data_IF_441035349909
#
_entry.id   IF_441035349909
#
_cell.length_a   1.000
_cell.length_b   1.000
_cell.length_c   1.000
_cell.angle_alpha   90.00
_cell.angle_beta   90.00
_cell.angle_gamma   90.00
#
_symmetry.space_group_name_H-M   'P 1'
#
loop_
_entity.id
_entity.type
_entity.pdbx_description
1 polymer ?
#
# COMPACT_ATOMS: atom_id res chain seq x y z
N UNK A 1 -86.58 10.56 25.23
CA UNK A 1 -85.40 10.30 24.73
C UNK A 1 -85.26 8.60 25.60
N UNK A 2 -85.42 7.53 25.08
CA UNK A 2 -85.59 6.35 26.37
C UNK A 2 -83.71 6.37 26.86
N UNK A 3 -83.63 5.25 28.03
CA UNK A 3 -82.04 5.08 28.28
C UNK A 3 -81.18 4.20 27.33
N UNK A 4 -81.96 3.44 26.43
CA UNK A 4 -82.41 2.37 25.44
C UNK A 4 -81.34 3.41 24.40
N UNK A 5 -81.76 4.23 24.10
CA UNK A 5 -81.07 5.40 22.74
C UNK A 5 -79.50 5.26 23.15
N UNK A 6 -79.45 5.92 24.58
CA UNK A 6 -78.44 6.66 25.44
C UNK A 6 -76.84 5.33 25.20
N UNK A 7 -77.45 4.53 25.82
CA UNK A 7 -76.82 2.83 25.60
C UNK A 7 -76.44 2.13 24.28
N UNK A 8 -77.72 2.16 23.89
CA UNK A 8 -76.99 2.58 21.65
C UNK A 8 -76.03 3.53 21.44
N UNK A 9 -76.48 4.54 21.87
CA UNK A 9 -75.18 6.01 21.38
C UNK A 9 -73.93 5.40 21.74
N UNK A 10 -73.92 5.06 23.22
CA UNK A 10 -72.37 4.74 23.53
C UNK A 10 -72.05 3.37 23.01
N UNK A 11 -72.77 2.07 22.72
CA UNK A 11 -72.15 1.03 22.14
C UNK A 11 -71.56 1.54 21.25
N UNK A 12 -71.94 2.14 20.15
CA UNK A 12 -71.62 2.74 18.79
C UNK A 12 -70.57 2.94 18.99
N UNK A 13 -70.47 4.51 19.85
CA UNK A 13 -69.53 5.24 20.18
C UNK A 13 -67.91 4.51 20.70
N UNK A 14 -68.38 3.62 21.29
CA UNK A 14 -67.42 2.45 21.88
C UNK A 14 -66.67 1.66 20.75
N UNK A 15 -67.82 1.06 20.04
CA UNK A 15 -67.40 -0.25 18.49
C UNK A 15 -66.73 0.45 18.11
N UNK A 16 -67.31 2.03 17.30
CA UNK A 16 -66.34 3.10 16.60
C UNK A 16 -64.96 3.41 16.94
N UNK A 17 -64.16 3.58 18.40
CA UNK A 17 -63.52 3.75 18.36
C UNK A 17 -62.78 2.53 18.66
N UNK A 18 -63.26 1.14 19.09
CA UNK A 18 -61.83 0.28 18.99
C UNK A 18 -61.69 -0.26 17.36
N UNK A 19 -63.20 0.36 16.62
CA UNK A 19 -62.35 -0.01 15.34
C UNK A 19 -61.28 1.16 14.86
N UNK A 20 -61.24 2.66 15.25
CA UNK A 20 -60.28 3.09 15.12
C UNK A 20 -59.20 2.55 15.56
N UNK A 21 -59.07 2.36 16.74
CA UNK A 21 -57.54 1.48 17.49
C UNK A 21 -57.14 0.55 17.06
N UNK A 22 -57.96 -0.54 16.12
CA UNK A 22 -57.18 -1.43 15.77
C UNK A 22 -57.04 -1.46 14.09
N UNK A 23 -57.68 -0.32 13.23
CA UNK A 23 -57.36 0.35 12.21
C UNK A 23 -55.71 0.97 12.19
N UNK A 24 -55.35 1.74 13.14
CA UNK A 24 -54.40 2.30 13.70
C UNK A 24 -53.06 1.20 13.80
N UNK A 25 -53.26 0.40 14.42
CA UNK A 25 -52.64 -0.80 14.59
C UNK A 25 -52.20 -1.18 13.64
N UNK A 26 -53.08 -1.85 12.83
CA UNK A 26 -52.69 -2.68 11.47
C UNK A 26 -52.46 -1.67 10.48
N UNK A 27 -51.86 -0.16 10.28
CA UNK A 27 -51.19 0.68 9.75
C UNK A 27 -50.15 0.36 9.84
N UNK A 28 -49.71 0.78 11.16
CA UNK A 28 -48.35 0.61 12.37
C UNK A 28 -47.85 -0.78 11.85
N UNK A 29 -48.54 -1.84 11.76
CA UNK A 29 -47.88 -3.46 12.15
C UNK A 29 -47.50 -3.14 10.06
N UNK A 30 -48.18 -2.86 9.22
CA UNK A 30 -48.11 -2.65 7.65
C UNK A 30 -46.81 -1.91 7.71
N UNK A 31 -46.97 -0.64 7.97
CA UNK A 31 -45.50 0.30 8.00
C UNK A 31 -44.05 -0.17 8.26
N UNK A 32 -44.24 -0.82 9.51
CA UNK A 32 -43.51 -1.38 10.31
C UNK A 32 -42.78 -2.48 9.42
N UNK A 33 -43.54 -3.49 8.52
CA UNK A 33 -42.95 -4.34 8.13
C UNK A 33 -42.23 -3.82 7.01
N UNK A 34 -42.87 -2.61 5.89
CA UNK A 34 -42.10 -2.24 4.77
C UNK A 34 -40.61 -1.36 5.35
N UNK A 35 -41.05 -1.04 6.16
CA UNK A 35 -39.59 0.07 6.67
C UNK A 35 -38.50 -1.67 7.31
N UNK A 36 -39.05 -2.01 7.96
CA UNK A 36 -38.16 -3.45 7.89
C UNK A 36 -37.20 -3.79 6.44
N UNK A 37 -38.04 -4.14 6.01
CA UNK A 37 -37.54 -4.28 4.15
C UNK A 37 -37.01 -3.94 3.88
N UNK A 38 -37.14 -2.39 3.99
CA UNK A 38 -36.50 -1.18 2.96
C UNK A 38 -34.80 -1.34 3.92
N UNK A 39 -34.84 -1.16 5.30
CA UNK A 39 -33.48 -1.15 5.90
C UNK A 39 -32.54 -2.45 5.66
N UNK A 40 -33.10 -3.36 5.27
CA UNK A 40 -32.37 -4.93 5.10
C UNK A 40 -31.80 -4.65 3.74
N UNK A 41 -32.68 -4.09 2.93
CA UNK A 41 -32.12 -3.82 1.75
C UNK A 41 -30.87 -2.46 1.39
N UNK A 42 -30.86 -1.71 2.52
CA UNK A 42 -30.24 -0.61 2.52
C UNK A 42 -28.81 -0.81 2.84
N UNK A 43 -28.72 -1.88 4.25
CA UNK A 43 -27.94 -2.20 4.89
C UNK A 43 -27.00 -3.44 3.37
N UNK A 44 -27.65 -4.79 2.64
CA UNK A 44 -26.77 -5.11 1.58
C UNK A 44 -26.67 -4.39 0.86
N UNK A 45 -26.93 -3.12 0.16
CA UNK A 45 -26.58 -2.14 -0.71
C UNK A 45 -25.22 -1.71 -0.10
N UNK A 46 -25.44 -0.88 1.76
CA UNK A 46 -23.65 -0.88 2.04
C UNK A 46 -22.82 -2.00 1.81
N UNK A 47 -23.17 -3.21 2.93
CA UNK A 47 -22.19 -4.31 2.12
C UNK A 47 -21.39 -4.86 1.09
N UNK A 48 -22.09 -4.53 0.28
CA UNK A 48 -21.81 -4.27 -1.47
C UNK A 48 -20.40 -3.23 -1.86
N UNK A 49 -21.17 -2.10 -1.33
CA UNK A 49 -20.39 -0.64 -1.43
C UNK A 49 -18.98 -0.94 -0.80
N UNK A 50 -18.72 -1.86 0.77
CA UNK A 50 -17.81 -2.01 0.96
C UNK A 50 -16.82 -2.80 0.70
N UNK A 51 -17.25 -3.81 0.10
CA UNK A 51 -16.53 -5.16 -0.89
C UNK A 51 -16.04 -4.19 -2.43
N UNK A 52 -17.15 -3.33 -3.40
CA UNK A 52 -16.24 -2.72 -4.08
C UNK A 52 -15.26 -1.86 -3.39
N UNK A 53 -15.61 -0.94 -2.60
CA UNK A 53 -14.40 0.00 -2.16
C UNK A 53 -13.23 -0.46 -1.94
N UNK A 54 -13.13 -2.21 -1.33
CA UNK A 54 -12.20 -2.71 -0.45
C UNK A 54 -11.74 -3.07 -2.43
N UNK A 55 -12.06 -3.83 -3.27
CA UNK A 55 -11.43 -4.17 -4.54
C UNK A 55 -11.25 -2.64 -5.59
N UNK A 56 -11.91 -1.56 -5.69
CA UNK A 56 -11.61 -0.58 -6.05
C UNK A 56 -10.09 0.11 -5.71
N UNK A 57 -9.86 0.04 -4.44
CA UNK A 57 -8.83 0.61 -3.72
C UNK A 57 -7.74 -0.09 -3.88
N UNK A 58 -7.63 -1.69 -4.08
CA UNK A 58 -7.05 -2.41 -4.31
C UNK A 58 -6.47 -2.43 -5.55
N UNK A 59 -7.24 -2.38 -6.84
CA UNK A 59 -7.05 -2.21 -8.21
C UNK A 59 -6.46 -1.11 -8.64
N UNK A 60 -6.73 0.54 -7.69
CA UNK A 60 -6.28 1.67 -8.29
C UNK A 60 -4.15 1.77 -7.41
N UNK A 61 -4.62 0.94 -6.40
CA UNK A 61 -3.31 0.98 -5.77
C UNK A 61 -1.83 -0.57 -6.73
N UNK A 62 -2.65 -1.03 -7.51
CA UNK A 62 -1.88 -2.28 -8.11
C UNK A 62 -1.56 -1.34 -9.40
N UNK A 63 -2.51 -0.74 -10.04
CA UNK A 63 -2.83 0.25 -10.99
C UNK A 63 -1.17 1.53 -11.24
N UNK A 64 -1.49 2.13 -10.05
CA UNK A 64 -0.31 3.00 -9.92
C UNK A 64 0.91 2.60 -9.52
N UNK A 65 1.17 1.23 -9.25
CA UNK A 65 2.53 0.49 -8.92
C UNK A 65 3.35 -0.01 -10.21
N UNK A 66 2.26 -0.61 -10.95
CA UNK A 66 2.57 -1.74 -12.14
C UNK A 66 2.92 -0.66 -13.09
N UNK A 67 4.54 -1.77 -13.74
CA UNK A 67 5.17 -1.51 -14.79
C UNK A 67 4.47 -2.08 -15.95
N UNK A 68 3.95 -3.24 -15.67
CA UNK A 68 3.09 -4.37 -16.99
C UNK A 68 2.63 -3.57 -17.80
N UNK A 69 2.35 -3.78 -19.03
CA UNK A 69 1.33 -3.71 -19.51
C UNK A 69 0.33 -4.48 -19.70
N UNK A 70 0.58 -5.52 -19.38
CA UNK A 70 -0.63 -6.59 -19.64
C UNK A 70 -1.26 -6.75 -18.34
N UNK A 71 -0.62 -6.07 -17.52
CA UNK A 71 -1.61 -6.10 -15.63
C UNK A 71 -2.26 -4.71 -15.76
N UNK A 72 -1.43 -3.72 -16.29
CA UNK A 72 -2.00 -2.38 -16.17
C UNK A 72 -3.82 -2.72 -17.15
N UNK A 73 -3.82 -3.11 -18.32
CA UNK A 73 -4.93 -3.24 -18.92
C UNK A 73 -6.00 -4.38 -18.19
N UNK A 74 -5.62 -5.07 -17.35
CA UNK A 74 -6.69 -5.96 -16.44
C UNK A 74 -6.86 -5.28 -15.00
N UNK A 75 -5.71 -4.04 -15.00
CA UNK A 75 -6.70 -3.61 -13.75
C UNK A 75 -7.46 -1.87 -14.47
N UNK A 76 -7.66 -1.87 -15.48
CA UNK A 76 -7.87 -1.08 -16.30
C UNK A 76 -9.96 -1.46 -16.30
N UNK A 77 -9.46 -2.69 -16.95
CA UNK A 77 -10.89 -3.60 -17.29
C UNK A 77 -11.31 -3.69 -15.89
N UNK A 78 -10.96 -4.64 -14.95
CA UNK A 78 -11.24 -4.62 -13.48
C UNK A 78 -11.89 -3.04 -12.66
N UNK A 79 -11.40 -1.92 -12.91
CA UNK A 79 -11.89 -1.06 -12.07
C UNK A 79 -13.04 -0.27 -13.49
N UNK A 80 -13.43 -0.73 -14.40
CA UNK A 80 -14.93 -0.49 -15.30
C UNK A 80 -15.58 -1.25 -15.12
N UNK A 81 -15.64 -2.72 -15.03
CA UNK A 81 -16.52 -3.58 -14.17
C UNK A 81 -16.49 -3.18 -12.86
N UNK A 82 -15.97 -2.47 -12.10
CA UNK A 82 -16.40 -2.13 -10.80
C UNK A 82 -16.78 -0.51 -10.91
N UNK A 83 -16.97 -0.12 -11.84
CA UNK A 83 -17.64 1.54 -11.97
C UNK A 83 -19.07 0.72 -12.25
N UNK A 84 -19.34 0.35 -13.28
CA UNK A 84 -20.29 -0.52 -13.88
C UNK A 84 -21.39 -1.17 -12.78
N UNK A 85 -20.67 -1.92 -12.38
CA UNK A 85 -21.23 -2.63 -10.81
C UNK A 85 -21.84 -1.42 -9.66
N UNK A 86 -21.16 -0.58 -9.27
CA UNK A 86 -21.53 -0.06 -8.29
C UNK A 86 -22.78 1.04 -9.51
N UNK A 87 -22.69 1.50 -10.48
CA UNK A 87 -24.04 2.46 -11.23
C UNK A 87 -25.48 1.22 -11.32
N UNK A 88 -24.87 0.30 -11.63
CA UNK A 88 -26.15 -1.09 -11.66
C UNK A 88 -26.87 -1.46 -10.18
N UNK A 89 -25.90 -1.22 -9.15
CA UNK A 89 -26.42 -1.58 -7.66
C UNK A 89 -27.03 -0.07 -6.96
N UNK A 90 -26.72 1.19 -7.66
CA UNK A 90 -27.27 2.27 -7.06
C UNK A 90 -28.60 1.84 -8.45
N UNK A 91 -28.63 1.79 -9.44
CA UNK A 91 -29.99 1.85 -10.45
C UNK A 91 -30.87 0.75 -9.41
N UNK A 92 -30.95 -0.57 -8.97
CA UNK A 92 -30.84 -1.66 -8.29
C UNK A 92 -31.68 -1.48 -7.07
N UNK A 93 -31.09 -0.34 -6.03
CA UNK A 93 -31.67 -0.05 -4.90
C UNK A 93 -32.80 1.10 -5.36
N UNK A 94 -32.65 1.88 -6.14
CA UNK A 94 -33.35 2.93 -6.65
C UNK A 94 -34.89 2.12 -6.91
N UNK A 95 -34.53 1.50 -7.95
CA UNK A 95 -35.97 0.16 -8.13
C UNK A 95 -36.51 0.02 -7.41
N UNK A 96 -35.75 -1.05 -6.72
CA UNK A 96 -36.17 -1.58 -5.34
C UNK A 96 -36.85 -0.39 -4.05
N UNK A 97 -36.33 0.81 -3.71
CA UNK A 97 -36.97 1.39 -2.94
C UNK A 97 -38.39 1.81 -3.72
N UNK A 98 -38.26 2.47 -4.77
CA UNK A 98 -39.79 2.68 -5.66
C UNK A 98 -40.65 1.38 -5.82
N UNK A 99 -40.19 0.26 -6.17
CA UNK A 99 -41.31 -1.07 -5.43
C UNK A 99 -41.53 -0.58 -4.75
N UNK A 100 -41.03 -0.68 -3.14
CA UNK A 100 -41.57 -0.55 -1.83
C UNK A 100 -42.37 0.43 -1.49
N UNK A 101 -42.09 1.58 -1.73
CA UNK A 101 -43.11 3.08 -1.70
C UNK A 101 -44.55 2.29 -2.81
N UNK A 102 -44.13 1.81 -3.66
CA UNK A 102 -45.58 1.61 -4.83
C UNK A 102 -46.50 0.82 -3.97
N UNK A 103 -46.17 -0.41 -3.38
CA UNK A 103 -46.46 -1.30 -2.70
C UNK A 103 -47.14 -1.25 -1.25
N UNK A 104 -46.46 -0.27 -0.88
CA UNK A 104 -46.97 0.29 0.61
C UNK A 104 -48.60 1.28 0.02
N UNK A 105 -47.93 1.84 -1.10
CA UNK A 105 -49.65 3.06 -1.35
C UNK A 105 -50.62 1.61 -1.85
N UNK A 106 -50.18 0.71 -2.53
CA UNK A 106 -51.16 0.31 -2.94
C UNK A 106 -51.77 -0.70 -1.68
N UNK A 107 -50.90 -1.21 -0.53
CA UNK A 107 -51.96 -1.68 0.05
C UNK A 107 -52.88 -1.04 1.39
N UNK A 108 -52.51 0.79 1.31
CA UNK A 108 -53.18 1.55 2.10
C UNK A 108 -54.15 1.82 1.36
N UNK A 109 -54.05 2.41 0.13
CA UNK A 109 -55.01 2.09 -0.85
C UNK A 109 -56.00 1.08 -0.94
N UNK A 110 -55.88 0.15 -0.72
CA UNK A 110 -56.64 -1.44 -0.44
C UNK A 110 -57.50 -1.43 0.98
N UNK A 111 -56.79 -0.76 1.86
CA UNK A 111 -57.51 -0.58 3.23
C UNK A 111 -58.53 0.69 3.01
N UNK A 112 -57.84 1.67 2.15
CA UNK A 112 -58.87 2.39 2.17
C UNK A 112 -60.29 1.97 1.34
N UNK A 113 -60.48 1.40 0.33
CA UNK A 113 -61.40 0.55 -0.87
C UNK A 113 -61.83 0.26 -0.07
N UNK A 114 -61.40 -1.15 0.75
CA UNK A 114 -62.02 -2.22 2.44
C UNK A 114 -63.00 -1.44 3.11
N UNK A 115 -62.13 -0.34 3.65
CA UNK A 115 -62.95 0.84 4.23
C UNK A 115 -64.27 1.41 3.84
N UNK A 116 -64.22 1.98 2.42
CA UNK A 116 -65.10 2.77 1.61
C UNK A 116 -66.28 1.54 1.37
N UNK A 117 -66.49 0.49 1.61
CA UNK A 117 -67.14 -0.60 1.14
C UNK A 117 -67.77 -1.25 2.28
N UNK A 118 -67.30 -1.18 3.20
CA UNK A 118 -67.58 -1.41 4.98
C UNK A 118 -68.67 -0.20 5.25
N UNK A 119 -67.72 0.93 4.84
CA UNK A 119 -68.63 2.15 4.96
C UNK A 119 -70.47 2.59 4.64
N UNK A 120 -70.12 1.97 3.18
CA UNK A 120 -71.50 2.16 2.57
C UNK A 120 -73.11 1.45 2.74
N UNK A 121 -72.91 2.05 4.43
CA UNK A 121 -73.77 1.77 5.06
C UNK A 121 -74.37 3.08 6.47
N UNK A 122 -73.26 3.84 6.99
CA UNK A 122 -73.10 4.75 7.45
C UNK A 122 -73.08 5.76 6.98
N UNK A 123 -73.71 7.02 6.96
CA UNK A 123 -73.90 8.32 6.73
C UNK A 123 -72.64 9.52 6.71
N UNK A 124 -71.51 8.68 7.78
CA UNK A 124 -70.42 9.59 7.70
C UNK A 124 -68.65 9.06 7.07
N UNK A 125 -68.31 9.56 5.52
CA UNK A 125 -67.23 9.27 5.35
C UNK A 125 -66.47 10.10 5.98
N UNK A 126 -65.57 9.83 7.08
CA UNK A 126 -64.71 10.56 8.05
C UNK A 126 -63.25 10.54 6.75
N UNK A 127 -62.95 11.72 6.68
CA UNK A 127 -61.93 12.00 5.93
C UNK A 127 -60.25 11.01 5.85
N UNK A 128 -60.43 11.32 4.66
CA UNK A 128 -59.05 10.55 4.54
C UNK A 128 -57.52 10.82 5.07
N UNK A 129 -57.43 10.69 6.32
CA UNK A 129 -55.95 10.58 7.10
C UNK A 129 -54.93 10.19 6.50
N UNK A 130 -54.64 10.38 5.12
CA UNK A 130 -53.30 9.94 4.45
C UNK A 130 -52.32 10.76 4.24
N UNK A 131 -51.86 11.03 5.50
CA UNK A 131 -50.77 11.76 5.31
C UNK A 131 -49.54 11.01 4.85
N UNK A 132 -48.89 11.29 4.02
CA UNK A 132 -48.03 11.30 2.97
C UNK A 132 -46.75 10.72 3.60
N UNK A 133 -46.27 9.28 4.27
CA UNK A 133 -44.83 9.16 5.08
C UNK A 133 -43.97 8.33 3.95
N UNK A 134 -42.71 9.25 2.96
CA UNK A 134 -41.84 8.20 2.39
C UNK A 134 -41.29 7.14 3.06
N UNK A 135 -41.18 6.00 3.14
CA UNK A 135 -40.58 4.93 3.77
C UNK A 135 -38.96 5.07 4.16
N UNK A 136 -39.20 5.58 5.79
CA UNK A 136 -37.60 6.05 6.11
C UNK A 136 -37.03 4.50 5.79
N UNK A 137 -35.50 4.40 5.24
CA UNK A 137 -34.75 3.47 5.37
C UNK A 137 -34.11 3.25 6.93
N UNK A 138 -32.62 3.55 6.68
CA UNK A 138 -31.57 3.57 7.70
C UNK A 138 -31.68 4.70 7.85
N UNK A 139 -31.45 4.74 9.76
CA UNK A 139 -31.23 5.78 9.99
C UNK A 139 -29.95 7.23 9.27
N UNK A 140 -30.24 7.85 10.39
CA UNK A 140 -28.81 8.83 9.49
C UNK A 140 -27.35 8.81 9.79
N UNK A 141 -27.80 8.47 11.11
CA UNK A 141 -27.25 7.93 12.04
C UNK A 141 -26.01 6.19 11.31
N UNK A 142 -26.73 5.55 11.40
CA UNK A 142 -26.14 4.79 10.73
C UNK A 142 -25.80 4.51 9.30
N UNK A 143 -26.27 5.70 8.67
CA UNK A 143 -25.31 6.34 6.58
C UNK A 143 -24.74 6.69 7.26
N UNK A 144 -24.28 7.20 8.03
CA UNK A 144 -22.70 8.17 8.32
C UNK A 144 -21.87 7.30 9.15
N UNK A 145 -22.09 6.08 9.72
CA UNK A 145 -21.29 4.86 10.56
C UNK A 145 -21.11 4.03 8.98
N UNK A 146 -21.95 3.88 8.09
CA UNK A 146 -21.53 3.06 7.00
C UNK A 146 -20.42 3.81 5.73
N UNK A 147 -20.70 5.27 5.96
CA UNK A 147 -19.54 5.75 5.41
C UNK A 147 -18.35 5.83 5.35
N UNK A 148 -18.53 6.24 7.37
CA UNK A 148 -17.10 5.94 8.05
C UNK A 148 -16.15 4.68 7.67
N UNK A 149 -17.59 3.72 7.87
CA UNK A 149 -16.72 2.26 7.98
C UNK A 149 -16.09 2.59 6.23
N UNK A 150 -16.60 2.62 4.97
CA UNK A 150 -16.00 2.24 3.88
C UNK A 150 -14.33 3.42 4.11
N UNK A 151 -14.76 4.72 4.71
CA UNK A 151 -13.65 5.04 4.89
C UNK A 151 -12.18 4.86 5.08
N UNK A 152 -12.80 3.90 6.09
CA UNK A 152 -11.90 3.31 7.28
C UNK A 152 -11.07 2.30 6.01
N UNK A 153 -12.25 1.65 5.88
CA UNK A 153 -11.75 0.12 5.54
C UNK A 153 -11.04 0.68 3.87
N UNK A 154 -11.03 1.34 3.13
CA UNK A 154 -10.46 1.76 1.88
C UNK A 154 -9.33 2.70 2.45
N UNK A 155 -8.83 3.28 4.00
CA UNK A 155 -7.60 3.59 4.22
C UNK A 155 -6.90 2.35 5.09
N UNK A 156 -7.10 1.36 5.29
CA UNK A 156 -7.02 0.46 5.55
C UNK A 156 -6.16 -0.79 4.67
N UNK A 157 -7.02 -1.20 3.83
CA UNK A 157 -6.82 -1.50 2.44
C UNK A 157 -5.47 -0.94 1.85
N UNK A 158 -5.43 0.64 1.71
CA UNK A 158 -4.51 0.99 1.06
C UNK A 158 -2.99 1.02 1.67
N UNK A 159 -2.99 1.66 3.20
CA UNK A 159 -1.71 0.75 3.93
C UNK A 159 -1.54 -0.26 3.93
N UNK A 160 -2.54 -1.00 4.10
CA UNK A 160 -2.37 -2.37 3.78
C UNK A 160 -1.65 -3.23 2.65
N UNK A 161 -1.89 -2.71 0.94
CA UNK A 161 -1.59 -2.94 -0.18
C UNK A 161 -0.33 -1.89 -0.12
N UNK A 162 -0.05 -0.72 0.52
CA UNK A 162 1.67 0.27 0.07
C UNK A 162 2.37 -0.64 1.20
N UNK A 163 2.20 -1.19 2.65
CA UNK A 163 2.77 -1.95 3.19
C UNK A 163 3.44 -3.32 1.98
N UNK A 164 2.47 -4.09 1.55
CA UNK A 164 3.05 -5.37 0.91
C UNK A 164 3.75 -4.78 -0.18
N UNK A 165 3.69 -3.69 -1.16
CA UNK A 165 4.41 -3.39 -2.26
C UNK A 165 5.66 -2.81 -1.51
N UNK A 166 5.88 -2.22 -0.98
CA UNK A 166 7.21 -1.52 0.44
C UNK A 166 7.97 -2.83 0.95
N UNK A 167 7.27 -4.14 0.56
CA UNK A 167 8.07 -5.39 1.08
C UNK A 167 8.70 -5.93 0.04
N UNK A 168 8.59 -5.49 -1.00
CA UNK A 168 10.15 -5.62 -1.81
C UNK A 168 10.48 -4.39 -2.56
N UNK A 169 10.60 -3.45 -1.44
CA UNK A 169 11.67 -2.13 -1.47
C UNK A 169 12.06 -2.62 0.12
N UNK A 170 12.88 -3.56 0.29
CA UNK A 170 13.26 -3.86 1.37
C UNK A 170 14.64 -2.97 1.63
N UNK A 171 15.05 -3.00 3.24
CA UNK A 171 15.87 -2.82 4.06
C UNK A 171 17.37 -3.49 2.65
N UNK A 172 17.97 -2.48 2.34
CA UNK A 172 18.69 -2.62 1.56
C UNK A 172 20.52 -2.79 2.32
N UNK A 173 20.51 -3.99 3.05
CA UNK A 173 22.09 -4.14 3.58
C UNK A 173 23.21 -4.30 2.74
N UNK A 174 23.88 -3.02 3.05
CA UNK A 174 25.48 -3.42 2.31
C UNK A 174 26.06 -3.65 3.14
N UNK A 175 27.36 -4.51 2.88
CA UNK A 175 28.89 -4.87 3.70
C UNK A 175 29.65 -4.30 2.49
N UNK A 176 30.58 -3.26 2.91
CA UNK A 176 31.42 -2.88 1.83
C UNK A 176 32.96 -3.32 2.39
N UNK A 177 33.83 -4.17 1.70
CA UNK A 177 35.59 -4.39 1.84
C UNK A 177 36.01 -3.45 0.95
N UNK A 178 36.85 -2.66 0.95
CA UNK A 178 37.76 -1.87 -0.10
C UNK A 178 39.34 -2.30 0.37
N UNK A 179 39.60 -3.07 -0.59
CA UNK A 179 41.20 -3.57 -0.39
C UNK A 179 42.13 -2.97 -0.94
N UNK A 180 43.08 -2.04 -0.73
CA UNK A 180 43.89 -1.07 -1.38
C UNK A 180 45.27 -1.79 -1.76
N UNK A 181 45.73 -1.97 -2.54
CA UNK A 181 47.06 -1.95 -2.82
C UNK A 181 48.53 -0.81 -2.94
N UNK A 182 49.82 -1.27 -3.31
CA UNK A 182 50.67 -1.17 -3.36
C UNK A 182 50.91 0.33 -4.38
N UNK A 183 50.35 0.23 -5.56
CA UNK A 183 50.46 0.59 -6.45
C UNK A 183 49.11 1.71 -6.68
N UNK A 184 48.72 2.03 -5.34
CA UNK A 184 47.17 3.02 -5.85
C UNK A 184 46.00 2.07 -6.13
N UNK A 185 45.95 1.34 -6.67
CA UNK A 185 44.60 0.83 -6.93
C UNK A 185 43.94 0.30 -5.66
N UNK A 186 42.54 0.01 -5.82
CA UNK A 186 41.50 -0.66 -5.21
C UNK A 186 40.63 -1.96 -5.07
N UNK A 187 40.53 -2.80 -5.10
CA UNK A 187 39.44 -3.87 -5.01
C UNK A 187 38.00 -3.34 -3.62
N UNK A 188 37.04 -3.35 -4.64
CA UNK A 188 35.54 -2.60 -3.83
C UNK A 188 34.76 -3.91 -3.82
N UNK A 189 34.81 -4.72 -2.63
CA UNK A 189 33.47 -5.60 -2.40
C UNK A 189 32.76 -5.11 -2.02
N UNK A 190 31.24 -5.43 -2.17
CA UNK A 190 29.93 -4.61 -1.81
C UNK A 190 29.09 -6.19 -1.72
N UNK A 191 28.83 -6.79 -0.86
CA UNK A 191 28.01 -7.74 -0.41
C UNK A 191 26.42 -6.48 -0.38
N UNK A 192 25.47 -6.84 -1.40
CA UNK A 192 23.95 -6.85 -0.98
C UNK A 192 23.08 -7.13 -0.96
N UNK A 193 22.40 -7.49 0.17
CA UNK A 193 20.82 -8.15 0.25
C UNK A 193 19.85 -7.43 -0.48
N UNK A 194 18.75 -7.29 -1.02
CA UNK A 194 17.64 -6.53 -1.59
C UNK A 194 16.46 -7.54 -1.09
N UNK A 195 15.76 -6.86 -0.44
CA UNK A 195 14.26 -8.30 -0.36
C UNK A 195 13.30 -7.56 -1.44
N UNK A 196 13.10 -8.19 -2.47
CA UNK A 196 11.82 -8.01 -3.35
C UNK A 196 10.53 -8.39 -2.83
N UNK A 197 9.75 -8.12 -3.80
CA UNK A 197 8.30 -8.89 -3.68
C UNK A 197 8.03 -9.57 -4.16
N UNK A 198 7.31 -10.66 -3.48
CA UNK A 198 6.89 -12.06 -4.21
C UNK A 198 5.90 -12.07 -5.26
N UNK A 199 5.35 -10.63 -5.70
CA UNK A 199 4.67 -9.98 -6.82
C UNK A 199 5.52 -9.95 -7.99
N UNK A 200 6.99 -9.81 -7.76
CA UNK A 200 7.08 -8.96 -8.88
C UNK A 200 8.72 -9.27 -8.76
N UNK A 201 9.47 -10.78 -9.35
CA UNK A 201 10.65 -10.76 -9.53
C UNK A 201 11.49 -9.77 -9.72
N UNK A 202 12.71 -9.50 -9.87
CA UNK A 202 13.22 -8.42 -11.10
C UNK A 202 14.44 -9.52 -11.72
N UNK A 203 14.34 -8.96 -13.03
CA UNK A 203 14.96 -9.75 -13.75
C UNK A 203 16.22 -9.23 -14.11
N UNK A 204 16.13 -7.61 -13.72
CA UNK A 204 17.71 -7.20 -14.02
C UNK A 204 17.74 -5.77 -13.40
N UNK A 205 18.91 -5.35 -13.22
CA UNK A 205 18.93 -3.74 -12.60
C UNK A 205 20.29 -3.45 -13.44
N UNK A 206 20.45 -2.02 -13.00
CA UNK A 206 21.54 -1.33 -13.83
C UNK A 206 22.54 -0.29 -12.43
N UNK A 207 23.43 -0.57 -12.68
CA UNK A 207 24.52 0.38 -11.97
C UNK A 207 25.64 1.56 -13.00
N UNK A 208 26.56 2.12 -12.22
CA UNK A 208 26.97 2.79 -12.93
C UNK A 208 28.53 2.76 -12.47
N UNK A 209 29.57 2.52 -12.99
CA UNK A 209 30.85 2.83 -12.56
C UNK A 209 31.81 4.00 -13.31
N UNK A 210 33.11 4.58 -12.63
CA UNK A 210 33.72 5.12 -14.21
C UNK A 210 34.53 4.48 -14.67
N UNK A 211 34.78 4.86 -16.03
CA UNK A 211 35.14 3.84 -17.18
C UNK A 211 36.35 2.89 -17.30
N UNK A 212 37.37 3.29 -16.12
CA UNK A 212 38.48 3.09 -16.11
C UNK A 212 38.24 1.77 -14.91
N UNK A 213 37.49 1.67 -14.40
CA UNK A 213 36.71 0.66 -13.34
C UNK A 213 36.54 -0.76 -14.01
N UNK A 214 36.60 -2.06 -13.69
CA UNK A 214 36.46 -2.99 -14.31
C UNK A 214 34.92 -3.24 -13.03
N UNK A 215 33.80 -3.90 -13.40
CA UNK A 215 32.85 -4.19 -12.52
C UNK A 215 32.63 -5.90 -12.73
N UNK A 216 32.69 -7.03 -11.73
CA UNK A 216 32.23 -7.98 -11.81
C UNK A 216 30.84 -7.61 -10.48
N UNK A 217 29.83 -8.94 -10.71
CA UNK A 217 28.92 -9.39 -10.17
C UNK A 217 28.83 -10.51 -10.02
N UNK A 218 29.12 -11.20 -8.57
CA UNK A 218 28.95 -12.34 -8.34
C UNK A 218 27.30 -12.44 -7.19
N UNK A 219 27.04 -13.85 -7.99
CA UNK A 219 25.58 -14.37 -6.92
C UNK A 219 25.88 -14.80 -6.06
N UNK A 220 24.76 -15.36 -5.14
CA UNK A 220 25.05 -16.19 -3.65
C UNK A 220 25.85 -17.31 -3.47
N UNK A 221 26.51 -17.96 -4.53
CA UNK A 221 27.47 -19.06 -4.98
C UNK A 221 28.46 -18.91 -5.11
N UNK A 222 28.53 -17.20 -5.27
CA UNK A 222 30.17 -16.75 -6.03
C UNK A 222 30.26 -16.82 -7.46
N UNK A 223 29.35 -17.39 -8.43
CA UNK A 223 29.29 -17.27 -9.48
C UNK A 223 29.02 -15.72 -10.44
N UNK A 224 29.74 -15.46 -11.29
CA UNK A 224 29.49 -14.35 -11.89
C UNK A 224 28.44 -14.69 -13.20
N UNK A 225 27.73 -12.91 -12.51
CA UNK A 225 26.07 -12.57 -13.27
C UNK A 225 26.44 -11.96 -14.56
N UNK A 226 25.62 -12.43 -15.82
CA UNK A 226 25.95 -11.98 -16.79
C UNK A 226 25.72 -10.25 -16.89
N UNK A 227 26.46 -9.51 -17.05
CA UNK A 227 26.45 -8.19 -17.24
C UNK A 227 26.70 -7.53 -18.91
N UNK A 228 26.01 -6.84 -18.63
CA UNK A 228 26.20 -6.13 -20.54
C UNK A 228 26.06 -4.49 -19.63
N UNK A 229 28.03 -4.52 -20.84
CA UNK A 229 28.32 -2.84 -20.58
C UNK A 229 28.17 -2.24 -21.83
N UNK A 230 27.57 -1.23 -21.10
CA UNK A 230 27.45 0.14 -22.48
C UNK A 230 28.06 1.49 -22.13
N UNK A 231 29.33 1.91 -22.46
CA UNK A 231 30.05 3.00 -22.07
C UNK A 231 29.08 3.91 -22.78
N UNK A 232 29.34 4.92 -21.95
CA UNK A 232 28.31 6.79 -21.51
C UNK A 232 29.83 7.50 -22.00
N UNK A 233 29.81 8.95 -21.63
CA UNK A 233 31.17 9.87 -21.73
C UNK A 233 32.00 9.57 -20.77
N UNK A 234 31.49 9.64 -19.65
CA UNK A 234 32.17 9.65 -18.36
C UNK A 234 32.46 8.95 -17.48
N UNK A 235 31.29 7.46 -18.14
CA UNK A 235 30.78 6.42 -16.99
C UNK A 235 30.77 5.01 -17.63
N UNK A 236 30.53 4.06 -17.63
CA UNK A 236 30.17 2.74 -18.12
C UNK A 236 28.95 2.16 -17.37
N UNK A 237 27.64 2.31 -18.19
CA UNK A 237 26.43 1.78 -17.55
C UNK A 237 26.45 0.10 -17.88
N UNK A 238 26.11 -0.41 -16.74
CA UNK A 238 26.02 -1.79 -16.57
C UNK A 238 24.68 -2.62 -16.18
N UNK A 239 24.31 -3.33 -17.16
CA UNK A 239 22.76 -4.05 -17.00
C UNK A 239 23.35 -5.21 -16.30
N UNK A 240 22.88 -5.82 -15.37
CA UNK A 240 23.32 -7.32 -14.67
C UNK A 240 21.73 -7.97 -14.75
N UNK A 241 21.82 -8.96 -15.66
CA UNK A 241 20.98 -10.18 -15.78
C UNK A 241 20.83 -10.78 -14.48
N UNK A 242 19.66 -10.84 -13.68
CA UNK A 242 19.75 -11.54 -12.72
C UNK A 242 18.94 -12.96 -12.85
N UNK A 243 19.85 -14.21 -12.31
CA UNK A 243 19.74 -15.73 -12.43
C UNK A 243 19.20 -16.33 -11.39
N UNK A 244 18.55 -17.30 -11.18
CA UNK A 244 17.85 -17.61 -10.45
C UNK A 244 18.58 -18.04 -8.83
N UNK A 245 20.02 -18.58 -9.03
CA UNK A 245 21.25 -18.35 -8.31
C UNK A 245 21.20 -17.44 -7.05
N UNK A 246 21.23 -15.95 -7.88
CA UNK A 246 20.82 -14.79 -7.20
C UNK A 246 19.61 -14.66 -6.31
N UNK A 247 18.76 -15.21 -6.34
CA UNK A 247 17.35 -15.41 -4.87
C UNK A 247 16.96 -16.45 -3.74
N UNK A 248 17.83 -15.88 -3.10
CA UNK A 248 17.93 -16.64 -1.86
C UNK A 248 17.24 -16.37 -0.75
N UNK A 249 16.33 -17.05 0.13
CA UNK A 249 15.08 -16.55 0.96
C UNK A 249 14.33 -15.61 0.59
N UNK A 250 14.01 -15.15 -0.17
CA UNK A 250 13.06 -14.52 -0.42
C UNK A 250 13.85 -13.01 -0.90
N UNK A 251 14.75 -12.67 -1.26
CA UNK A 251 16.13 -11.76 -1.34
C UNK A 251 16.69 -12.31 -2.60
N UNK A 252 17.22 -10.93 -3.51
CA UNK A 252 18.31 -11.06 -4.13
C UNK A 252 19.75 -10.82 -3.34
N UNK A 253 20.30 -11.79 -3.42
CA UNK A 253 21.52 -12.09 -2.82
C UNK A 253 22.70 -11.43 -4.02
N UNK A 254 23.83 -10.58 -3.73
CA UNK A 254 24.56 -10.37 -4.92
C UNK A 254 26.00 -9.75 -4.24
N UNK A 255 27.23 -10.24 -4.72
CA UNK A 255 28.45 -9.49 -4.31
C UNK A 255 29.02 -8.30 -5.60
N UNK A 256 28.78 -7.29 -5.47
CA UNK A 256 29.88 -6.08 -6.22
C UNK A 256 31.17 -6.12 -5.90
N UNK A 257 32.17 -6.53 -7.30
CA UNK A 257 33.75 -6.34 -7.11
C UNK A 257 34.10 -5.51 -7.95
N UNK A 258 34.73 -4.39 -7.69
CA UNK A 258 34.79 -3.24 -8.57
C UNK A 258 36.17 -3.47 -8.20
N UNK A 259 37.23 -2.91 -9.15
CA UNK A 259 38.68 -2.59 -9.46
C UNK A 259 39.06 -1.31 -9.86
N UNK A 260 39.21 -0.61 -9.45
CA UNK A 260 40.00 0.97 -9.43
C UNK A 260 41.41 1.16 -9.96
N UNK A 261 41.51 1.55 -10.56
CA UNK A 261 43.17 1.04 -10.79
C UNK A 261 43.73 2.74 -10.25
N UNK A 262 43.07 3.75 -10.26
CA UNK A 262 43.18 5.09 -9.22
C UNK A 262 42.55 5.59 -8.34
N UNK A 263 42.43 4.81 -7.22
CA UNK A 263 42.32 4.79 -6.38
C UNK A 263 42.46 5.86 -5.31
N UNK A 264 43.88 5.33 -5.06
CA UNK A 264 44.04 6.51 -4.24
C UNK A 264 45.48 7.41 -5.00
N UNK A 265 45.77 8.71 -4.09
CA UNK A 265 46.72 9.51 -4.40
C UNK A 265 48.21 9.53 -4.16
N UNK A 266 48.87 9.41 -4.77
CA UNK A 266 50.19 9.62 -3.87
C UNK A 266 50.69 11.41 -3.92
N UNK A 267 50.81 12.15 -2.66
CA UNK A 267 51.13 13.56 -2.57
C UNK A 267 52.20 13.62 -0.82
N UNK A 268 53.74 13.83 -2.09
CA UNK A 268 54.66 14.50 -0.79
C UNK A 268 55.26 12.62 -0.26
N UNK A 269 54.82 11.53 -0.64
CA UNK A 269 54.96 10.24 -0.37
C UNK A 269 53.84 9.42 1.03
N UNK A 270 52.74 10.38 0.83
CA UNK A 270 51.91 9.88 1.88
C UNK A 270 50.58 9.82 0.25
N UNK A 271 50.07 7.74 0.35
CA UNK A 271 49.22 7.46 -0.08
C UNK A 271 47.72 8.10 0.48
N UNK A 272 46.58 9.18 -0.12
CA UNK A 272 45.54 9.19 -0.19
C UNK A 272 44.41 8.51 -0.91
N UNK A 273 43.24 7.48 0.36
CA UNK A 273 42.18 7.15 -0.48
C UNK A 273 41.13 7.67 0.45
N UNK A 274 40.07 8.16 -1.19
CA UNK A 274 38.93 8.67 -0.41
C UNK A 274 37.83 8.21 -0.94
N UNK A 275 36.92 7.66 -0.30
CA UNK A 275 35.47 6.65 -0.40
C UNK A 275 34.11 8.09 0.17
N UNK A 276 33.34 7.33 -0.64
CA UNK A 276 31.93 8.38 -0.10
C UNK A 276 30.71 7.17 -0.54
N UNK A 277 30.16 7.46 0.55
CA UNK A 277 28.32 6.54 0.35
C UNK A 277 27.34 8.18 0.59
N UNK A 278 26.83 8.09 -0.46
CA UNK A 278 25.46 8.53 -0.61
C UNK A 278 24.35 7.70 -0.39
N UNK A 279 23.34 8.14 -0.09
CA UNK A 279 21.86 7.59 0.69
C UNK A 279 21.10 8.04 0.27
N UNK A 280 20.02 7.56 -0.49
CA UNK A 280 18.48 8.25 -0.59
C UNK A 280 17.65 6.80 0.04
N UNK A 281 16.79 7.39 0.78
CA UNK A 281 15.49 6.59 1.96
C UNK A 281 15.39 7.04 3.57
N UNK A 282 15.29 5.98 3.86
CA UNK A 282 15.33 5.92 5.51
C UNK A 282 16.53 5.72 5.57
N UNK A 283 17.03 6.22 7.11
CA UNK A 283 17.93 6.18 7.89
C UNK A 283 18.29 4.58 7.71
N UNK A 284 19.81 3.92 7.65
CA UNK A 284 20.07 2.44 7.74
C UNK A 284 21.50 2.51 7.90
N UNK A 285 22.31 1.40 8.91
CA UNK A 285 22.90 1.24 9.13
C UNK A 285 24.32 1.07 8.23
N UNK A 286 25.65 1.20 8.21
CA UNK A 286 26.56 0.98 7.20
C UNK A 286 27.58 0.53 7.81
N UNK A 287 28.20 -0.17 7.30
CA UNK A 287 29.67 -0.75 7.77
C UNK A 287 30.73 -0.75 6.58
N UNK A 288 31.69 -0.15 6.47
CA UNK A 288 32.74 -0.42 5.15
C UNK A 288 34.23 -0.36 6.20
N UNK A 289 34.86 -1.79 5.18
CA UNK A 289 35.97 -1.79 6.37
C UNK A 289 37.24 -1.78 4.90
N UNK A 290 37.88 -0.90 5.31
CA UNK A 290 39.01 -0.68 4.30
C UNK A 290 40.49 -1.14 4.54
N UNK A 291 40.89 -1.76 4.18
CA UNK A 291 42.48 -2.69 4.08
C UNK A 291 43.26 -2.00 3.22
N UNK A 292 44.45 -1.55 4.10
CA UNK A 292 45.51 -0.86 3.95
C UNK A 292 47.03 -2.07 2.99
N UNK A 293 47.37 -1.54 2.12
CA UNK A 293 48.19 -2.33 1.98
C UNK A 293 49.29 -2.86 3.03
N UNK A 294 50.09 -4.74 2.83
CA UNK A 294 50.67 -4.71 3.71
C UNK A 294 52.03 -4.13 4.23
N UNK A 295 52.10 -4.07 5.53
CA UNK A 295 53.28 -2.94 5.95
C UNK A 295 52.69 -1.43 6.07
N UNK A 296 51.64 -1.20 5.64
CA UNK A 296 51.48 0.34 5.53
C UNK A 296 50.95 0.86 6.72
N UNK A 297 52.03 2.03 7.37
CA UNK A 297 51.39 2.84 8.38
C UNK A 297 50.19 3.52 8.07
N UNK A 298 48.98 3.70 9.00
CA UNK A 298 47.73 4.32 8.79
C UNK A 298 48.39 5.81 9.91
N UNK A 299 48.50 7.17 9.17
CA UNK A 299 48.75 8.35 9.32
C UNK A 299 47.74 8.86 10.16
N UNK A 300 46.42 9.03 9.35
CA UNK A 300 45.05 9.35 9.79
C UNK A 300 43.96 9.03 8.66
N UNK A 301 42.52 9.39 9.90
CA UNK A 301 41.21 8.68 9.14
C UNK A 301 40.62 10.19 9.27
N UNK A 302 39.37 9.91 8.19
CA UNK A 302 38.61 11.28 8.41
C UNK A 302 37.26 10.21 8.39
N UNK A 303 36.04 10.69 8.61
CA UNK A 303 36.33 10.75 10.65
C UNK A 303 37.09 9.80 11.28
N UNK A 304 37.28 9.98 12.57
CA UNK A 304 38.41 9.70 13.16
C UNK A 304 38.09 8.46 13.69
N UNK A 305 38.57 7.31 13.26
CA UNK A 305 37.96 6.14 13.60
C UNK A 305 39.27 4.87 14.31
N UNK A 306 39.10 3.81 15.02
CA UNK A 306 40.05 3.05 15.60
C UNK A 306 40.71 2.40 14.61
N UNK A 307 41.75 1.99 14.42
CA UNK A 307 42.66 1.51 13.45
C UNK A 307 43.50 0.24 13.90
N UNK A 308 42.41 -0.94 13.57
CA UNK A 308 42.84 -1.99 13.96
C UNK A 308 44.25 -2.69 13.24
N UNK A 309 45.31 -2.72 13.72
CA UNK A 309 46.54 -3.00 13.13
C UNK A 309 46.97 -4.58 13.58
N UNK A 310 46.81 -5.22 12.83
CA UNK A 310 47.30 -7.00 12.96
C UNK A 310 48.60 -7.74 12.79
N UNK A 311 49.67 -6.84 13.41
CA UNK A 311 50.83 -6.83 13.28
C UNK A 311 51.63 -6.96 12.06
N UNK A 312 52.17 -7.77 11.46
CA UNK A 312 52.98 -7.60 9.96
C UNK A 312 51.61 -7.84 9.08
N UNK A 313 50.18 -7.99 9.18
CA UNK A 313 49.39 -7.83 8.86
C UNK A 313 48.79 -6.76 8.05
N UNK A 314 48.02 -6.29 7.19
CA UNK A 314 47.23 -4.89 6.52
C UNK A 314 46.41 -3.88 7.58
N UNK A 315 46.90 -2.93 7.99
CA UNK A 315 46.36 -2.04 8.76
C UNK A 315 44.18 -2.15 8.58
N UNK A 316 43.56 -2.54 9.19
CA UNK A 316 42.30 -2.62 8.72
C UNK A 316 41.61 -1.35 9.66
N UNK A 317 40.95 -0.54 8.72
CA UNK A 317 40.46 0.50 9.23
C UNK A 317 38.95 0.88 9.07
N UNK A 318 38.09 0.55 10.28
CA UNK A 318 36.56 0.32 9.82
C UNK A 318 35.59 1.56 10.30
N UNK A 319 34.93 2.06 9.36
CA UNK A 319 33.64 2.70 9.29
C UNK A 319 32.42 2.47 9.42
N UNK A 320 32.10 2.73 10.96
CA UNK A 320 30.51 2.39 10.91
C UNK A 320 29.79 3.65 11.74
N UNK A 321 28.10 3.30 11.47
CA UNK A 321 26.96 4.43 11.52
C UNK A 321 25.80 4.07 10.60
N UNK A 322 24.89 5.17 10.84
CA UNK A 322 23.75 5.36 10.57
C UNK A 322 23.93 6.50 9.49
N UNK A 323 23.39 6.28 7.92
CA UNK A 323 23.34 6.98 7.06
C UNK A 323 21.77 7.98 7.09
N UNK A 324 21.81 9.38 7.12
CA UNK A 324 20.80 10.14 7.11
C UNK A 324 20.10 9.92 5.45
N UNK A 325 19.31 10.42 4.96
CA UNK A 325 18.41 10.73 3.96
C UNK A 325 19.36 11.99 3.13
N UNK A 326 19.47 11.44 1.85
CA UNK A 326 20.71 12.48 1.26
C UNK A 326 21.35 13.25 1.65
N UNK A 327 22.06 12.45 2.85
CA UNK A 327 23.52 13.25 3.08
C UNK A 327 24.52 12.57 2.74
N UNK A 328 26.02 12.90 1.66
CA UNK A 328 26.71 12.38 1.44
C UNK A 328 28.12 12.39 2.53
N UNK A 329 28.50 10.81 3.17
CA UNK A 329 29.55 11.01 3.85
C UNK A 329 30.66 10.56 3.31
N UNK A 330 31.87 10.89 3.34
CA UNK A 330 32.93 10.91 3.12
C UNK A 330 33.90 10.27 3.82
N UNK A 331 34.86 9.21 3.37
CA UNK A 331 35.76 8.58 4.02
C UNK A 331 37.17 8.90 3.84
N UNK A 332 38.20 9.07 4.32
CA UNK A 332 39.35 9.39 4.15
C UNK A 332 40.33 8.88 4.58
N UNK A 333 41.31 7.57 3.82
CA UNK A 333 42.28 7.08 5.08
C UNK A 333 43.85 7.72 4.34
N UNK A 334 44.24 7.91 5.19
CA UNK A 334 46.05 8.63 4.86
C UNK A 334 47.14 7.77 4.82
N UNK A 335 47.28 6.96 4.67
CA UNK A 335 48.77 6.28 4.69
C UNK A 335 50.01 6.16 3.79
N UNK A 336 50.81 5.65 4.51
CA UNK A 336 52.37 5.39 4.15
C UNK A 336 52.87 4.08 3.80
N UNK A 337 53.67 3.55 2.82
CA UNK A 337 53.99 2.39 2.58
C UNK A 337 55.94 2.21 3.23
N UNK A 338 55.78 0.94 3.59
CA UNK A 338 58.00 1.20 4.00
C UNK A 338 57.94 1.32 3.24
N UNK A 339 59.38 2.16 3.51
CA UNK A 339 60.59 2.88 2.86
C UNK A 339 61.31 1.80 1.86
N UNK A 340 60.32 1.70 0.66
CA UNK A 340 61.36 0.71 -0.78
C UNK A 340 60.86 0.63 -2.00
N UNK A 341 59.44 0.65 -1.74
CA UNK A 341 58.49 0.41 -2.98
C UNK A 341 57.46 0.94 -3.88
N UNK A 342 57.94 1.83 -4.54
CA UNK A 342 57.29 2.85 -5.20
C UNK A 342 58.53 3.61 -6.44
N UNK A 343 58.82 2.59 -7.62
CA UNK A 343 58.78 3.70 -8.45
C UNK A 343 57.90 3.72 -9.24
N UNK A 344 57.90 4.84 -9.79
CA UNK A 344 56.89 5.28 -10.57
C UNK A 344 56.52 4.71 -12.34
#
# INVERSE_FOLDING_TARGET
MSEHDETLRKALEENARLRGEREESLREVASSEYSGHARTVERVYWFYALICVVLGVAAVNFFARSYDMKTLIGCAVGILVLYETTVLMKLWYAISRMKLDVLKEMKLLRLEISRLQQATGVEHPVEPYTKYEPTRGASRLERRLWIAGCVIVAMAVSTWTSQSWNLGGGELTTRSQVTLHADGSAESRTECVRQYSSYYRPSSFTMYTPKECTLKVLDATGMELPVKTTPTETQSRHEVVLTDEAFVDGAVRYTQVVDNPHAAKLEDGVWSYTDGIRHAGKARPYSIEILTPPGAEVLSTEPDVEVQSTGEQRAKVRFEGVTENDVQYLFTVRYELPDGEVEP
#
